data_IF_158146773831
#
_entry.id   IF_158146773831
#
_cell.length_a   1.000
_cell.length_b   1.000
_cell.length_c   1.000
_cell.angle_alpha   90.00
_cell.angle_beta   90.00
_cell.angle_gamma   90.00
#
_symmetry.space_group_name_H-M   'P 1'
#
loop_
_entity.id
_entity.type
_entity.pdbx_description
1 polymer ?
#
# COMPACT_ATOMS: atom_id res chain seq x y z
N UNK A 1 -38.33 50.80 11.87
CA UNK A 1 -37.42 50.56 10.82
C UNK A 1 -36.43 49.44 11.24
N UNK A 2 -36.33 49.50 12.68
CA UNK A 2 -35.30 49.10 12.82
C UNK A 2 -34.91 47.43 13.17
N UNK A 3 -36.42 46.93 13.43
CA UNK A 3 -36.74 45.58 14.21
C UNK A 3 -36.63 43.95 12.62
N UNK A 4 -35.89 44.76 11.11
CA UNK A 4 -36.20 43.60 10.20
C UNK A 4 -34.16 43.37 10.36
N UNK A 5 -33.62 44.56 11.05
CA UNK A 5 -32.04 43.99 10.41
C UNK A 5 -30.96 43.19 11.45
N UNK A 6 -32.13 43.40 12.75
CA UNK A 6 -31.86 42.21 13.66
C UNK A 6 -32.04 40.78 13.38
N UNK A 7 -32.86 40.40 13.37
CA UNK A 7 -33.82 38.86 12.55
C UNK A 7 -32.57 38.49 11.20
N UNK A 8 -31.91 39.58 10.33
CA UNK A 8 -31.33 39.20 9.52
C UNK A 8 -29.79 38.89 9.69
N UNK A 9 -29.57 39.59 10.68
CA UNK A 9 -27.86 39.13 11.07
C UNK A 9 -27.88 38.13 12.41
N UNK A 10 -29.00 37.34 12.68
CA UNK A 10 -29.32 36.49 13.56
C UNK A 10 -29.17 34.99 12.52
N UNK A 11 -29.59 35.58 11.20
CA UNK A 11 -29.73 34.10 10.97
C UNK A 11 -28.49 33.61 9.92
N UNK A 12 -27.62 34.64 9.72
CA UNK A 12 -26.43 34.70 8.81
C UNK A 12 -25.11 33.85 10.03
N UNK A 13 -25.59 34.18 11.25
CA UNK A 13 -24.63 33.43 12.58
C UNK A 13 -24.77 32.04 12.49
N UNK A 14 -25.98 31.13 12.43
CA UNK A 14 -26.20 29.99 12.74
C UNK A 14 -25.68 29.23 11.42
N UNK A 15 -25.45 29.58 10.18
CA UNK A 15 -25.08 28.98 9.03
C UNK A 15 -23.81 28.82 9.05
N UNK A 16 -22.84 29.60 9.80
CA UNK A 16 -21.46 29.56 9.48
C UNK A 16 -20.69 28.62 10.62
N UNK A 17 -21.61 27.68 10.99
CA UNK A 17 -21.37 26.49 11.77
C UNK A 17 -20.87 24.86 11.31
N UNK A 18 -21.22 25.15 9.44
CA UNK A 18 -20.46 24.07 9.22
C UNK A 18 -19.01 24.17 9.13
N UNK A 19 -18.97 23.32 9.98
CA UNK A 19 -17.38 22.93 9.88
C UNK A 19 -17.22 21.73 8.85
N UNK A 20 -16.27 21.94 8.03
CA UNK A 20 -16.09 21.25 6.90
C UNK A 20 -15.26 20.28 7.84
N UNK A 21 -15.65 18.82 7.67
CA UNK A 21 -15.21 17.80 8.04
C UNK A 21 -14.24 17.54 6.21
N UNK A 22 -12.83 18.13 6.67
CA UNK A 22 -12.00 17.70 5.60
C UNK A 22 -11.91 16.53 5.62
N UNK A 23 -12.20 15.32 4.52
CA UNK A 23 -12.00 14.19 4.41
C UNK A 23 -10.87 14.08 4.34
N UNK A 24 -9.60 14.14 6.10
CA UNK A 24 -8.70 13.69 6.24
C UNK A 24 -8.49 11.92 6.09
N UNK A 25 -7.53 11.46 5.69
CA UNK A 25 -7.22 10.22 5.49
C UNK A 25 -6.29 9.78 6.56
N UNK A 26 -6.83 9.07 7.71
CA UNK A 26 -5.45 8.47 8.89
C UNK A 26 -5.12 7.20 8.56
N UNK A 27 -3.85 6.68 9.38
CA UNK A 27 -2.97 6.01 9.40
C UNK A 27 -3.83 4.73 9.74
N UNK A 28 -4.86 5.07 10.83
CA UNK A 28 -5.82 4.01 11.10
C UNK A 28 -6.99 3.42 10.13
N UNK A 29 -6.97 4.14 9.13
CA UNK A 29 -8.43 4.20 7.79
C UNK A 29 -7.80 2.88 7.02
N UNK A 30 -6.50 3.03 6.87
CA UNK A 30 -5.09 2.31 5.96
C UNK A 30 -4.57 1.22 6.58
N UNK A 31 -4.78 0.91 7.94
CA UNK A 31 -3.90 -0.32 8.34
C UNK A 31 -2.64 -0.12 9.13
N UNK A 32 -2.06 0.67 8.11
CA UNK A 32 -0.31 0.80 8.63
C UNK A 32 0.39 1.45 7.48
N UNK A 33 1.58 1.24 7.63
CA UNK A 33 2.78 2.03 6.48
C UNK A 33 3.27 0.31 5.95
N UNK A 34 3.57 0.47 4.56
CA UNK A 34 3.78 -0.82 4.22
C UNK A 34 5.10 -0.99 4.22
N UNK A 35 6.11 -2.21 4.22
CA UNK A 35 7.29 -2.28 4.54
C UNK A 35 7.84 -2.02 3.03
N UNK A 36 9.23 -0.99 2.63
CA UNK A 36 9.96 -1.25 1.86
C UNK A 36 10.98 -2.22 1.34
N UNK A 37 11.04 -2.63 0.58
CA UNK A 37 11.76 -4.14 0.12
C UNK A 37 13.49 -3.85 -0.96
N UNK A 38 12.96 -3.56 -1.80
CA UNK A 38 13.61 -3.32 -2.78
C UNK A 38 13.52 -1.96 -4.24
N UNK A 39 14.56 -1.60 -4.89
CA UNK A 39 14.32 -0.28 -6.10
C UNK A 39 15.41 -1.40 -7.35
N UNK A 40 14.63 -0.72 -8.06
CA UNK A 40 15.20 -1.02 -9.36
C UNK A 40 15.38 0.29 -10.92
N UNK A 41 16.01 -0.46 -11.47
CA UNK A 41 16.04 -0.09 -13.43
C UNK A 41 15.74 -0.68 -13.76
N UNK A 42 14.12 -1.42 -14.08
CA UNK A 42 14.00 -2.18 -15.16
C UNK A 42 14.15 -1.29 -17.09
N UNK A 43 14.70 -2.04 -17.96
CA UNK A 43 14.61 -1.43 -19.08
C UNK A 43 13.34 -1.94 -19.25
N UNK A 44 12.33 -2.65 -19.38
CA UNK A 44 10.81 -2.83 -19.78
C UNK A 44 10.12 -3.04 -18.52
N UNK A 45 8.62 -2.48 -18.45
CA UNK A 45 7.79 -2.76 -18.17
C UNK A 45 6.61 -3.56 -18.16
N UNK A 46 7.05 -4.73 -19.08
CA UNK A 46 6.36 -5.40 -19.12
C UNK A 46 6.01 -6.56 -18.05
N UNK A 47 4.90 -7.05 -17.50
CA UNK A 47 4.54 -7.90 -16.50
C UNK A 47 5.43 -9.13 -16.23
N UNK A 48 6.00 -10.02 -17.11
CA UNK A 48 6.76 -11.22 -17.21
C UNK A 48 8.10 -10.46 -16.34
N UNK A 49 8.55 -9.61 -17.09
CA UNK A 49 9.72 -8.74 -16.86
C UNK A 49 9.68 -8.20 -15.11
N UNK A 50 8.57 -7.79 -14.58
CA UNK A 50 8.54 -7.54 -13.51
C UNK A 50 8.31 -8.40 -12.39
N UNK A 51 7.28 -9.40 -12.62
CA UNK A 51 7.10 -10.55 -12.00
C UNK A 51 8.65 -11.42 -11.92
N UNK A 52 9.41 -11.43 -12.94
CA UNK A 52 10.60 -12.07 -12.35
C UNK A 52 11.46 -11.55 -11.67
N UNK A 53 11.51 -9.72 -11.54
CA UNK A 53 12.41 -9.33 -11.09
C UNK A 53 11.93 -9.48 -9.25
N UNK A 54 10.74 -9.28 -9.35
CA UNK A 54 10.06 -9.34 -7.78
C UNK A 54 10.42 -10.42 -7.33
N UNK A 55 10.24 -11.65 -8.10
CA UNK A 55 10.55 -13.61 -8.00
C UNK A 55 12.13 -13.55 -7.32
N UNK A 56 13.23 -12.75 -8.27
CA UNK A 56 14.30 -13.05 -8.19
C UNK A 56 14.73 -12.44 -6.71
N UNK A 57 13.87 -11.01 -6.14
CA UNK A 57 13.96 -10.06 -5.20
C UNK A 57 13.43 -10.96 -3.73
N UNK A 58 12.42 -11.80 -3.77
CA UNK A 58 11.82 -12.03 -2.86
C UNK A 58 12.45 -13.97 -2.57
N UNK A 59 12.76 -14.61 -3.69
CA UNK A 59 13.17 -15.76 -3.39
C UNK A 59 12.28 -16.48 -3.34
N UNK A 60 11.05 -16.33 -3.77
CA UNK A 60 9.69 -17.65 -3.74
C UNK A 60 9.10 -16.76 -5.31
N UNK A 61 8.01 -17.22 -5.46
CA UNK A 61 6.92 -17.43 -6.85
C UNK A 61 6.48 -16.38 -6.67
N UNK A 62 5.76 -15.75 -7.52
CA UNK A 62 4.52 -14.82 -7.23
C UNK A 62 3.57 -14.67 -8.19
N UNK A 63 2.24 -14.37 -7.90
CA UNK A 63 1.42 -14.22 -9.14
C UNK A 63 1.25 -12.77 -9.34
N UNK A 64 1.18 -12.58 -10.34
CA UNK A 64 0.88 -11.13 -10.77
C UNK A 64 -0.66 -10.85 -11.13
N UNK A 65 -1.29 -9.93 -10.02
CA UNK A 65 -2.60 -10.17 -10.19
C UNK A 65 -2.66 -9.11 -11.46
N UNK A 66 -2.28 -8.28 -11.34
CA UNK A 66 -2.78 -7.27 -12.55
C UNK A 66 -1.71 -5.77 -12.24
N UNK A 67 -1.49 -4.59 -13.08
CA UNK A 67 -1.19 -3.43 -13.29
C UNK A 67 -2.35 -2.47 -13.83
N UNK A 68 -2.30 -1.49 -13.34
CA UNK A 68 -2.86 -0.66 -13.76
C UNK A 68 -1.68 1.26 -13.65
N UNK A 69 -2.49 2.16 -14.41
CA UNK A 69 -1.65 3.44 -14.37
C UNK A 69 -2.39 4.12 -13.32
N UNK A 70 -1.58 4.22 -13.14
CA UNK A 70 -2.01 5.63 -11.46
C UNK A 70 -0.96 6.89 -11.78
N UNK A 71 -1.63 7.68 -10.95
CA UNK A 71 -1.14 9.51 -11.07
C UNK A 71 -1.04 10.05 -9.60
N UNK A 72 -0.22 11.02 -9.28
CA UNK A 72 -0.01 11.74 -8.30
C UNK A 72 -1.62 11.96 -7.45
N UNK A 73 -2.79 12.13 -8.32
CA UNK A 73 -3.66 12.38 -7.40
C UNK A 73 -4.43 11.42 -7.08
N UNK A 74 -3.88 9.83 -7.22
CA UNK A 74 -4.29 9.07 -6.57
C UNK A 74 -4.41 8.93 -5.11
N UNK A 75 -3.22 9.48 -4.76
CA UNK A 75 -2.05 9.35 -4.23
C UNK A 75 -2.68 10.53 -2.86
N UNK A 76 -3.08 10.03 -1.53
CA UNK A 76 -3.37 10.90 -0.72
C UNK A 76 -2.35 10.86 0.56
N UNK A 77 -1.59 12.47 0.83
CA UNK A 77 -0.92 12.39 1.84
C UNK A 77 -1.72 12.17 3.46
N UNK A 78 -1.44 11.12 3.77
CA UNK A 78 -2.19 10.75 5.23
C UNK A 78 -1.88 12.07 6.46
N UNK A 79 -2.88 11.91 7.35
CA UNK A 79 -3.33 13.36 8.27
C UNK A 79 -2.13 13.02 9.15
N UNK A 80 -1.30 14.35 9.86
CA UNK A 80 -0.54 14.58 10.58
C UNK A 80 0.63 13.95 9.91
N UNK A 81 0.99 13.21 8.84
CA UNK A 81 2.17 13.03 8.50
C UNK A 81 2.84 13.76 6.74
N UNK A 82 4.37 14.09 7.28
CA UNK A 82 4.94 14.62 6.00
C UNK A 82 5.23 13.78 4.59
N UNK A 83 5.50 12.49 4.97
CA UNK A 83 6.05 11.98 3.56
C UNK A 83 5.42 10.18 3.18
N UNK A 84 4.06 10.50 4.22
CA UNK A 84 3.52 8.91 4.07
C UNK A 84 2.00 9.68 2.72
N UNK A 85 2.22 8.71 1.88
CA UNK A 85 1.04 8.63 1.14
C UNK A 85 0.19 7.27 0.95
N UNK A 86 -1.15 7.58 0.73
CA UNK A 86 -2.06 5.93 0.56
C UNK A 86 -2.58 6.34 -0.44
N UNK A 87 -2.84 5.19 -1.33
CA UNK A 87 -3.67 4.64 -2.55
C UNK A 87 -4.22 3.64 -2.60
N UNK A 88 -5.39 3.68 -2.73
CA UNK A 88 -6.82 2.30 -3.35
C UNK A 88 -5.78 1.19 -3.84
N UNK A 89 -5.79 0.35 -3.36
CA UNK A 89 -5.74 -1.03 -4.78
C UNK A 89 -6.38 -1.83 -5.60
N UNK A 90 -6.30 -2.17 -5.76
CA UNK A 90 -7.46 -2.77 -7.05
C UNK A 90 -8.01 -4.05 -6.98
N UNK A 91 -6.94 -4.72 -6.36
CA UNK A 91 -7.36 -6.11 -5.70
C UNK A 91 -6.11 -6.32 -4.29
N UNK A 92 -6.70 -6.79 -3.36
CA UNK A 92 -6.00 -7.51 -2.16
C UNK A 92 -4.70 -8.19 -2.67
N UNK A 93 -3.59 -7.31 -2.20
CA UNK A 93 -2.89 -7.67 -2.67
C UNK A 93 -1.62 -8.16 -1.44
N UNK A 94 -0.22 -8.93 -1.52
CA UNK A 94 0.82 -8.84 -0.75
C UNK A 94 1.61 -8.15 -0.73
N UNK A 95 2.29 -7.98 -1.92
CA UNK A 95 2.75 -7.39 -2.54
C UNK A 95 2.80 -6.12 -3.61
N UNK A 96 3.06 -5.09 -3.72
CA UNK A 96 2.55 -4.15 -5.06
C UNK A 96 4.18 -2.98 -5.34
N UNK A 97 4.21 -3.33 -6.43
CA UNK A 97 5.13 -2.86 -7.35
C UNK A 97 4.85 -0.97 -7.56
N UNK A 98 5.22 0.12 -7.01
CA UNK A 98 5.53 1.53 -7.90
C UNK A 98 6.15 1.60 -8.68
N UNK A 99 5.60 2.31 -9.92
CA UNK A 99 6.49 3.28 -10.67
C UNK A 99 7.06 4.32 -10.96
N UNK A 100 7.37 5.24 -10.63
CA UNK A 100 8.33 6.35 -10.71
C UNK A 100 8.68 6.70 -12.55
N UNK A 101 8.32 7.78 -12.61
CA UNK A 101 9.21 8.71 -13.99
C UNK A 101 10.40 8.77 -13.18
N UNK A 102 11.55 8.18 -13.72
CA UNK A 102 12.58 9.08 -13.37
C UNK A 102 12.89 10.35 -13.86
N UNK A 103 12.42 10.63 -15.28
CA UNK A 103 12.80 12.05 -16.14
C UNK A 103 14.12 12.15 -16.33
N UNK A 104 14.73 11.57 -16.10
CA UNK A 104 16.41 12.01 -16.35
C UNK A 104 17.07 12.58 -14.67
N UNK A 105 16.09 12.04 -13.68
CA UNK A 105 17.02 12.13 -12.32
C UNK A 105 17.77 10.73 -11.94
N UNK A 106 18.76 10.71 -11.06
CA UNK A 106 19.19 9.36 -10.54
C UNK A 106 18.18 8.59 -9.37
N UNK A 107 16.89 8.55 -9.60
CA UNK A 107 16.39 7.55 -9.09
C UNK A 107 16.01 7.01 -9.43
N UNK A 108 15.76 5.30 -8.99
CA UNK A 108 15.42 4.42 -9.52
C UNK A 108 13.62 4.60 -10.20
N UNK A 109 13.24 3.40 -11.07
CA UNK A 109 12.06 3.72 -11.76
C UNK A 109 11.11 2.94 -10.84
N UNK A 110 11.40 1.44 -10.34
CA UNK A 110 10.53 0.53 -10.20
C UNK A 110 11.08 0.45 -8.71
N UNK A 111 10.10 0.40 -7.29
CA UNK A 111 10.00 0.46 -6.31
C UNK A 111 9.12 -0.84 -6.01
N UNK A 112 9.70 -1.88 -5.04
CA UNK A 112 9.09 -3.13 -4.22
C UNK A 112 8.42 -2.98 -2.71
N UNK A 113 7.43 -2.85 -2.47
CA UNK A 113 7.40 -3.22 -0.54
C UNK A 113 5.86 -4.32 -0.77
N UNK A 114 6.07 -4.51 0.53
CA UNK A 114 5.49 -5.64 0.89
C UNK A 114 3.85 -5.28 1.81
N UNK A 115 3.20 -5.23 1.76
CA UNK A 115 1.47 -4.83 2.33
C UNK A 115 1.49 -5.57 3.57
N UNK A 116 1.96 -4.73 5.05
CA UNK A 116 1.49 -5.00 6.19
C UNK A 116 0.15 -4.66 7.05
N UNK A 117 -0.58 -3.39 6.35
CA UNK A 117 -1.37 -3.28 6.32
C UNK A 117 -2.75 -3.48 6.25
N UNK A 118 -3.79 -2.94 6.20
CA UNK A 118 -5.34 -3.26 4.74
C UNK A 118 -4.82 -3.87 3.22
N UNK A 119 -4.93 -5.05 3.52
CA UNK A 119 -4.18 -5.51 1.99
C UNK A 119 -4.90 -4.47 1.32
N UNK A 120 -6.13 -3.83 0.91
CA UNK A 120 -6.98 -3.06 0.14
C UNK A 120 -6.23 -1.63 0.09
N UNK A 121 -5.15 -0.85 0.36
CA UNK A 121 -4.33 -0.18 0.57
C UNK A 121 -2.82 -0.06 0.24
N UNK A 122 -2.71 0.96 -0.49
CA UNK A 122 -0.99 0.50 -0.86
C UNK A 122 -0.79 2.15 -0.16
N UNK A 123 0.28 1.79 1.44
CA UNK A 123 0.93 2.88 1.99
C UNK A 123 2.36 3.33 2.27
N UNK A 124 2.98 3.90 1.67
CA UNK A 124 3.76 4.46 1.55
C UNK A 124 4.57 5.46 1.99
N UNK A 125 5.89 5.35 2.73
CA UNK A 125 6.83 6.41 3.18
C UNK A 125 7.60 6.26 2.24
N UNK A 126 7.63 7.13 1.77
CA UNK A 126 8.97 7.60 0.79
C UNK A 126 9.72 7.86 0.67
N UNK A 127 10.16 8.89 1.97
CA UNK A 127 11.58 8.78 2.63
C UNK A 127 12.22 7.58 2.85
N UNK A 128 11.70 6.49 3.46
CA UNK A 128 12.12 5.45 4.08
C UNK A 128 12.55 4.55 2.38
N UNK A 129 11.98 4.94 1.87
CA UNK A 129 12.19 4.12 0.28
C UNK A 129 13.82 5.17 -0.66
N UNK A 130 14.12 6.26 0.12
CA UNK A 130 15.09 7.31 0.04
C UNK A 130 14.63 8.33 -1.66
N UNK A 131 13.17 8.15 -1.64
CA UNK A 131 12.83 9.23 -2.20
C UNK A 131 12.41 10.40 -1.50
N UNK A 132 12.82 12.11 -1.92
CA UNK A 132 12.85 12.71 -1.09
C UNK A 132 11.59 14.09 -2.32
N UNK A 133 10.97 14.06 -2.14
CA UNK A 133 10.28 14.80 -2.80
C UNK A 133 10.16 16.61 -2.27
N UNK A 134 10.77 16.72 -1.22
CA UNK A 134 10.94 17.94 -1.37
C UNK A 134 12.49 18.42 -1.74
N UNK A 135 13.56 17.87 -1.99
CA UNK A 135 14.65 18.00 -2.35
C UNK A 135 15.46 18.16 -3.73
N UNK A 136 14.18 17.09 -5.15
CA UNK A 136 14.06 17.02 -6.26
C UNK A 136 13.13 17.62 -6.93
N UNK A 137 13.37 18.08 -7.90
CA UNK A 137 12.12 18.36 -9.34
C UNK A 137 10.97 17.02 -9.33
N UNK A 138 10.32 15.92 -8.14
CA UNK A 138 9.92 15.00 -8.29
C UNK A 138 9.05 15.56 -7.20
N UNK A 139 7.55 15.24 -8.12
CA UNK A 139 6.35 14.91 -6.96
C UNK A 139 5.50 14.00 -7.23
N UNK A 140 5.02 13.34 -6.31
CA UNK A 140 4.15 12.16 -6.15
C UNK A 140 3.38 12.29 -7.81
N UNK A 141 3.09 13.48 -8.83
CA UNK A 141 2.37 13.57 -10.26
C UNK A 141 3.35 12.22 -10.96
N UNK A 142 4.78 11.56 -10.40
CA UNK A 142 5.71 10.96 -11.27
C UNK A 142 5.18 10.18 -11.27
N UNK A 143 3.94 9.66 -10.54
CA UNK A 143 3.46 8.24 -10.67
C UNK A 143 2.99 8.18 -11.98
N UNK A 144 3.39 6.33 -12.37
CA UNK A 144 3.42 6.12 -13.96
C UNK A 144 2.31 4.55 -13.57
N UNK A 145 2.65 3.69 -12.87
CA UNK A 145 1.61 2.53 -12.34
C UNK A 145 1.92 2.02 -11.04
N UNK A 146 0.81 1.03 -10.86
CA UNK A 146 0.87 -0.08 -9.72
C UNK A 146 1.06 -1.26 -10.32
N UNK A 147 1.75 -1.67 -10.07
CA UNK A 147 1.61 -3.71 -9.92
C UNK A 147 1.10 -3.95 -9.20
N UNK A 148 0.34 -5.24 -8.63
CA UNK A 148 -0.09 -6.06 -7.77
C UNK A 148 0.50 -7.58 -7.72
N UNK A 149 0.31 -8.21 -6.58
CA UNK A 149 1.00 -9.31 -6.80
C UNK A 149 0.62 -10.19 -5.55
N UNK A 150 0.28 -11.29 -5.48
CA UNK A 150 0.10 -12.06 -4.35
C UNK A 150 1.08 -13.16 -4.49
N UNK A 151 1.16 -13.27 -2.79
CA UNK A 151 2.36 -15.01 -2.61
C UNK A 151 1.37 -16.22 -3.43
N UNK A 152 2.07 -17.14 -3.72
CA UNK A 152 1.56 -18.16 -3.80
C UNK A 152 1.51 -19.44 -2.42
N UNK A 153 0.30 -19.51 -2.82
CA UNK A 153 0.13 -20.49 -1.13
C UNK A 153 1.49 -21.63 -0.83
N UNK A 154 2.30 -21.23 -0.12
CA UNK A 154 3.12 -22.64 0.06
C UNK A 154 2.26 -23.28 0.82
N UNK A 155 2.62 -24.90 -0.29
CA UNK A 155 1.41 -26.12 0.89
C UNK A 155 1.86 -26.41 2.35
N UNK A 156 0.68 -25.76 3.10
CA UNK A 156 1.05 -25.75 4.76
C UNK A 156 1.97 -26.66 5.24
N UNK A 157 3.45 -26.25 6.04
CA UNK A 157 4.05 -27.68 6.10
C UNK A 157 3.48 -28.96 6.96
N UNK A 158 4.32 -29.88 5.87
CA UNK A 158 3.79 -31.32 6.41
C UNK A 158 3.92 -31.38 7.77
N UNK A 159 4.71 -31.01 8.72
CA UNK A 159 4.16 -30.43 9.79
C UNK A 159 3.50 -30.98 11.02
N UNK A 160 2.24 -30.07 10.13
CA UNK A 160 1.27 -30.41 11.29
C UNK A 160 0.60 -31.88 10.48
N UNK A 161 0.57 -32.17 9.39
CA UNK A 161 0.32 -33.91 9.08
C UNK A 161 1.17 -34.99 10.08
N UNK A 162 2.47 -34.46 10.47
CA UNK A 162 3.64 -35.27 10.99
C UNK A 162 2.87 -35.13 12.74
N UNK A 163 2.76 -34.09 13.36
CA UNK A 163 2.40 -34.03 14.12
C UNK A 163 1.04 -34.39 14.28
N UNK A 164 -0.18 -34.78 13.85
CA UNK A 164 -0.99 -35.40 13.88
C UNK A 164 -0.89 -36.78 13.72
N UNK A 165 0.00 -37.28 12.48
CA UNK A 165 0.18 -38.29 12.87
C UNK A 165 0.90 -39.33 14.59
N UNK A 166 1.70 -38.27 14.73
CA UNK A 166 2.29 -38.77 15.98
C UNK A 166 1.88 -38.32 17.36
N UNK A 167 0.71 -37.54 17.12
CA UNK A 167 -0.66 -37.56 18.26
C UNK A 167 -1.18 -39.26 18.04
N UNK A 168 -1.71 -39.23 16.60
CA UNK A 168 -2.36 -40.57 16.21
C UNK A 168 -1.56 -41.43 16.89
N UNK A 169 -0.46 -41.92 17.04
CA UNK A 169 0.65 -43.04 17.34
C UNK A 169 0.69 -43.35 18.35
N UNK A 170 0.73 -41.78 19.09
CA UNK A 170 1.02 -41.85 20.53
C UNK A 170 -0.45 -42.31 21.20
N UNK A 171 -1.83 -42.00 20.57
CA UNK A 171 -2.86 -42.42 21.10
C UNK A 171 -3.39 -44.11 20.59
N UNK A 172 -2.61 -44.65 19.60
CA UNK A 172 -2.86 -46.31 19.33
C UNK A 172 -1.97 -46.93 20.46
N UNK A 173 -0.58 -46.06 20.79
CA UNK A 173 0.25 -47.00 22.39
C UNK A 173 -0.12 -46.87 22.88
N UNK A 174 -1.09 -45.79 23.55
CA UNK A 174 -1.71 -45.83 24.88
C UNK A 174 -3.13 -47.11 25.00
N UNK A 175 -3.52 -47.18 23.65
CA UNK A 175 -4.95 -48.36 23.62
C UNK A 175 -4.11 -49.45 23.63
N UNK A 176 -2.60 -49.95 23.56
CA UNK A 176 -1.97 -51.19 23.03
C UNK A 176 -1.77 -51.88 24.98
N UNK A 177 -1.78 -50.69 26.05
CA UNK A 177 -1.38 -51.37 27.42
C UNK A 177 -2.88 -51.22 27.77
#
# INVERSE_FOLDING_TARGET
>A
MIRKAAFLSLVISITSLYSLNGWSLAITDVGGVDRFIASSDLRNSGSATEEAWVESILDFDVTFNTSYDSNGSDWTLLDGMSDVYAASINTASDYFLIKLGTGGTSLQSHYLFENIGDLDWAVVDFSAAGIDFSIKNISIDRMSHVGEFSSVSVPEPSSIFLIGLGLLGLIAQRKRH
#
